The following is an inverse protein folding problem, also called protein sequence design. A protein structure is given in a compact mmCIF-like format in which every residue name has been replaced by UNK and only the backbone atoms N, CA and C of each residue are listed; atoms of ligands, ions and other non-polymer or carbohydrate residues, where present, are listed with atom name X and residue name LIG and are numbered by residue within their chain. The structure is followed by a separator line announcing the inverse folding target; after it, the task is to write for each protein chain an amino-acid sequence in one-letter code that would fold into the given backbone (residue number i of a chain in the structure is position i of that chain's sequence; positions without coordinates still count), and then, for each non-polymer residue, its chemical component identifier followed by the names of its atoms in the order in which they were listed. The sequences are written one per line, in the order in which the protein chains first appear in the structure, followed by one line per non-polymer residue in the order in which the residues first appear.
data_IF_275021389985
#
_entry.id   IF_275021389985
#
_cell.length_a   1.000
_cell.length_b   1.000
_cell.length_c   1.000
_cell.angle_alpha   90.00
_cell.angle_beta   90.00
_cell.angle_gamma   90.00
#
_symmetry.space_group_name_H-M   'P 1'
#
loop_
_entity.id
_entity.type
_entity.pdbx_description
1 polymer ?
#
# COMPACT_ATOMS: atom_id res chain seq x y z
N UNK A 1 8.68 28.12 -4.26
CA UNK A 1 8.45 27.31 -5.31
C UNK A 1 8.05 25.81 -5.20
N UNK A 2 7.72 25.19 -5.56
CA UNK A 2 7.52 23.68 -5.75
C UNK A 2 9.06 22.99 -6.58
N UNK A 3 9.91 22.30 -5.38
CA UNK A 3 10.58 21.63 -5.54
C UNK A 3 10.61 20.30 -6.62
N UNK A 4 10.59 20.33 -7.87
CA UNK A 4 10.36 19.49 -9.00
C UNK A 4 10.75 18.20 -8.23
N UNK A 5 12.44 18.19 -7.71
CA UNK A 5 13.01 17.42 -7.26
C UNK A 5 12.36 16.65 -6.25
N UNK A 6 12.03 16.92 -5.13
CA UNK A 6 11.45 16.63 -4.55
C UNK A 6 9.73 16.13 -4.50
N UNK A 7 9.11 16.53 -5.52
CA UNK A 7 7.36 16.00 -6.20
C UNK A 7 8.10 14.66 -7.22
N UNK A 8 9.32 14.55 -7.45
CA UNK A 8 9.15 13.58 -8.53
C UNK A 8 9.74 12.02 -7.56
N UNK A 9 11.15 12.61 -6.48
CA UNK A 9 11.50 11.62 -5.54
C UNK A 9 9.67 10.88 -4.59
N UNK A 10 9.00 11.77 -4.08
CA UNK A 10 7.92 10.74 -3.72
C UNK A 10 6.77 10.67 -4.61
N UNK A 11 6.23 10.84 -6.00
CA UNK A 11 6.14 10.09 -7.13
C UNK A 11 6.43 8.61 -6.84
N UNK A 12 8.21 8.59 -7.17
CA UNK A 12 9.28 7.09 -7.15
C UNK A 12 8.99 6.58 -6.43
N UNK A 13 9.40 7.01 -4.76
CA UNK A 13 8.09 5.82 -3.62
C UNK A 13 7.28 5.57 -4.12
N UNK A 14 6.23 6.05 -4.14
CA UNK A 14 5.00 5.32 -4.40
C UNK A 14 4.62 4.41 -5.45
N UNK A 15 5.98 3.93 -5.99
CA UNK A 15 6.39 2.72 -7.36
C UNK A 15 5.00 2.82 -8.23
N UNK A 16 5.10 3.92 -9.14
CA UNK A 16 3.30 4.59 -10.03
C UNK A 16 3.59 3.10 -10.94
N UNK A 17 3.91 2.36 -11.54
CA UNK A 17 3.97 1.00 -11.97
C UNK A 17 3.08 -0.19 -11.11
N UNK A 18 2.97 -0.21 -10.05
CA UNK A 18 2.51 -1.23 -8.63
C UNK A 18 1.17 -0.58 -9.06
N UNK A 19 0.48 0.33 -9.35
CA UNK A 19 -0.81 1.41 -9.19
C UNK A 19 -1.42 0.54 -10.25
N UNK A 20 -0.92 -0.03 -11.34
CA UNK A 20 -1.80 -0.73 -12.46
C UNK A 20 -2.26 -2.23 -11.58
N UNK A 21 -1.00 -2.63 -11.05
CA UNK A 21 -1.57 -4.01 -10.02
C UNK A 21 -2.37 -3.61 -8.88
N UNK A 22 -2.07 -3.16 -8.41
CA UNK A 22 -3.20 -2.84 -6.91
C UNK A 22 -4.58 -2.45 -7.69
N UNK A 23 -4.76 -1.17 -8.35
CA UNK A 23 -6.21 -0.80 -9.17
C UNK A 23 -7.46 -1.93 -9.83
N UNK A 24 -7.03 -2.80 -9.82
CA UNK A 24 -8.22 -4.00 -9.96
C UNK A 24 -8.57 -4.50 -9.18
N UNK A 25 -7.63 -4.24 -7.38
CA UNK A 25 -8.13 -4.71 -6.82
C UNK A 25 -9.17 -3.95 -5.63
N UNK A 26 -9.42 -2.78 -6.08
CA UNK A 26 -10.42 -1.74 -6.35
C UNK A 26 -11.29 -1.76 -6.63
N UNK A 27 -11.07 -2.17 -7.84
CA UNK A 27 -12.36 -2.51 -9.42
C UNK A 27 -13.12 -4.12 -9.17
N UNK A 28 -12.38 -5.12 -8.82
CA UNK A 28 -13.35 -6.14 -8.46
C UNK A 28 -14.56 -5.70 -7.61
N UNK A 29 -14.60 -5.76 -6.70
CA UNK A 29 -15.89 -5.62 -6.28
C UNK A 29 -16.74 -4.70 -6.85
N UNK A 30 -17.13 -3.77 -7.40
CA UNK A 30 -17.90 -2.60 -7.91
C UNK A 30 -17.84 -3.26 -9.64
N UNK A 31 -17.18 -4.71 -10.11
CA UNK A 31 -17.52 -5.20 -11.43
C UNK A 31 -18.95 -5.31 -11.42
N UNK A 32 -19.10 -4.89 -12.48
CA UNK A 32 -20.78 -4.96 -13.40
C UNK A 32 -21.63 -3.85 -13.29
N UNK A 33 -21.14 -3.15 -12.21
CA UNK A 33 -21.35 -1.87 -11.76
C UNK A 33 -21.31 -0.52 -12.67
N UNK A 34 -21.28 -0.08 -13.80
CA UNK A 34 -21.08 0.91 -14.76
C UNK A 34 -21.49 2.40 -14.45
N UNK A 35 -22.59 2.07 -13.28
CA UNK A 35 -23.32 3.25 -12.96
C UNK A 35 -22.04 3.94 -11.82
N UNK A 36 -21.60 3.42 -11.26
CA UNK A 36 -20.84 3.75 -10.69
C UNK A 36 -19.47 4.98 -11.28
N UNK A 37 -18.97 4.96 -12.24
CA UNK A 37 -18.29 5.95 -13.27
C UNK A 37 -18.72 7.04 -13.06
N UNK A 38 -19.93 7.23 -13.18
CA UNK A 38 -20.23 8.48 -13.17
C UNK A 38 -20.13 9.47 -11.71
N UNK A 39 -19.92 8.88 -10.33
CA UNK A 39 -20.07 9.00 -9.22
C UNK A 39 -18.74 9.54 -9.04
N UNK A 40 -18.58 10.77 -8.05
CA UNK A 40 -17.24 10.99 -7.58
C UNK A 40 -16.72 9.98 -6.76
N UNK A 41 -17.62 9.41 -6.01
CA UNK A 41 -17.43 8.19 -4.65
C UNK A 41 -16.32 7.32 -5.54
N UNK A 42 -16.71 6.51 -6.75
CA UNK A 42 -15.93 6.23 -7.72
C UNK A 42 -14.53 6.55 -7.65
N UNK A 43 -14.00 7.51 -8.25
CA UNK A 43 -13.44 8.27 -8.86
C UNK A 43 -11.96 8.56 -7.34
N UNK A 44 -12.88 8.93 -6.39
CA UNK A 44 -12.19 9.77 -5.16
C UNK A 44 -11.48 8.35 -4.35
N UNK A 45 -11.99 7.35 -4.59
CA UNK A 45 -11.54 6.04 -4.09
C UNK A 45 -10.18 5.31 -4.83
N UNK A 46 -10.59 5.14 -6.59
CA UNK A 46 -9.61 4.50 -7.16
C UNK A 46 -7.77 5.68 -7.29
N UNK A 47 -8.23 7.19 -6.78
CA UNK A 47 -7.45 8.04 -6.72
C UNK A 47 -6.42 7.89 -5.65
N UNK A 48 -7.33 7.41 -4.71
CA UNK A 48 -7.15 7.20 -2.80
C UNK A 48 -5.68 6.11 -3.04
N UNK A 49 -6.01 4.72 -3.64
CA UNK A 49 -5.26 4.21 -3.97
C UNK A 49 -4.36 3.96 -4.66
N UNK A 50 -4.26 5.14 -5.48
CA UNK A 50 -2.91 5.36 -6.01
C UNK A 50 -1.48 6.24 -5.51
N UNK A 51 -1.55 7.18 -5.55
CA UNK A 51 -0.22 7.56 -4.87
C UNK A 51 -0.87 8.22 -3.08
N UNK A 52 -1.99 8.12 -2.45
CA UNK A 52 -1.73 7.98 -1.14
C UNK A 52 -1.92 7.15 -0.36
N UNK A 53 -2.14 5.91 -0.78
CA UNK A 53 -1.74 4.87 0.11
C UNK A 53 -0.58 3.75 -0.20
N UNK A 54 -0.39 4.20 -1.40
CA UNK A 54 0.82 3.60 -2.02
C UNK A 54 1.94 4.04 -1.35
N UNK A 55 2.35 5.77 -1.12
CA UNK A 55 3.29 6.46 -0.58
C UNK A 55 3.83 6.11 1.16
N UNK A 56 2.20 5.53 1.42
CA UNK A 56 2.03 4.95 2.80
C UNK A 56 2.44 3.76 2.88
N UNK A 57 2.41 3.06 1.70
CA UNK A 57 2.59 1.35 1.98
C UNK A 57 4.27 1.57 1.58
N UNK A 58 4.68 1.62 0.33
CA UNK A 58 6.15 1.74 0.07
C UNK A 58 7.02 3.14 0.79
N UNK A 59 6.34 4.25 0.88
CA UNK A 59 7.16 5.03 1.54
C UNK A 59 7.76 4.60 3.26
N UNK A 60 7.10 3.77 3.72
CA UNK A 60 7.65 3.13 5.23
C UNK A 60 8.35 2.14 4.74
N UNK A 61 7.95 0.68 3.83
CA UNK A 61 8.82 0.01 3.59
C UNK A 61 9.76 0.39 3.19
N UNK A 62 10.40 1.30 2.52
CA UNK A 62 11.80 1.62 1.80
C UNK A 62 12.40 2.13 2.86
N UNK A 63 11.78 3.24 3.92
CA UNK A 63 12.66 3.81 5.45
C UNK A 63 12.64 2.82 6.26
N UNK A 64 12.21 1.84 6.58
CA UNK A 64 12.83 0.31 7.20
C UNK A 64 13.66 -0.39 6.47
N UNK A 65 13.60 -1.02 5.24
CA UNK A 65 14.48 -1.81 4.43
C UNK A 65 15.94 -1.13 4.17
N UNK A 66 16.10 0.46 4.50
CA UNK A 66 17.58 0.75 3.97
C UNK A 66 18.75 0.16 4.39
N UNK A 67 18.93 -0.95 5.42
CA UNK A 67 19.60 -2.03 5.48
C UNK A 67 19.70 -2.80 4.48
N UNK A 68 18.94 -3.24 4.19
CA UNK A 68 18.90 -4.38 3.18
C UNK A 68 18.41 -4.29 1.44
N UNK A 69 18.14 -2.89 1.32
CA UNK A 69 17.88 -2.21 -0.11
C UNK A 69 19.18 -1.77 -0.92
N UNK A 70 20.56 -2.03 -0.10
CA UNK A 70 21.61 -1.38 -0.22
C UNK A 70 22.28 -2.68 -1.61
N UNK A 71 21.42 -4.06 -0.86
CA UNK A 71 21.74 -5.28 -1.89
C UNK A 71 21.06 -5.45 -2.93
N UNK A 72 20.07 -5.26 -3.06
CA UNK A 72 19.11 -5.37 -4.31
C UNK A 72 19.10 -4.84 -5.59
N UNK A 73 19.34 -5.41 -6.68
CA UNK A 73 19.61 -4.82 -7.78
C UNK A 73 18.61 -3.91 -8.24
N UNK A 74 17.41 -4.30 -8.05
CA UNK A 74 15.80 -3.97 -8.77
C UNK A 74 16.29 -2.34 -8.11
N UNK A 75 16.57 -2.10 -6.82
CA UNK A 75 16.60 -0.84 -6.42
C UNK A 75 17.07 -0.02 -7.64
N UNK A 76 18.08 -0.16 -7.97
CA UNK A 76 18.97 0.82 -9.07
C UNK A 76 18.01 1.42 -10.17
N UNK A 77 17.07 0.62 -10.24
CA UNK A 77 15.86 0.95 -10.90
C UNK A 77 14.72 2.09 -10.57
N UNK A 78 14.76 3.20 -11.06
CA UNK A 78 13.96 4.12 -10.85
C UNK A 78 12.94 4.07 -10.38
N UNK A 79 12.11 2.99 -10.68
CA UNK A 79 10.48 3.07 -10.37
C UNK A 79 10.15 1.62 -9.22
N UNK A 80 11.41 1.38 -9.06
CA UNK A 80 10.99 0.10 -7.67
C UNK A 80 11.48 0.90 -6.39
N UNK A 81 11.45 1.97 -6.29
CA UNK A 81 12.50 3.27 -5.23
C UNK A 81 13.87 2.86 -5.45
N UNK A 82 14.47 4.06 -4.78
CA UNK A 82 15.62 4.37 -5.19
C UNK A 82 16.53 3.59 -3.59
N UNK A 83 17.83 3.62 -4.03
CA UNK A 83 18.80 3.25 -2.73
C UNK A 83 19.28 5.07 -2.27
N UNK A 84 18.04 5.05 -1.87
CA UNK A 84 18.08 6.61 -1.38
C UNK A 84 18.75 6.82 -0.23
N UNK A 85 19.78 8.12 0.16
CA UNK A 85 20.12 8.15 1.54
C UNK A 85 19.29 8.32 2.50
N UNK A 86 18.98 7.50 3.51
CA UNK A 86 18.43 8.19 4.92
C UNK A 86 18.16 9.56 5.27
N UNK A 87 18.95 10.44 4.54
CA UNK A 87 19.57 12.00 4.60
C UNK A 87 17.38 12.25 3.84
N UNK A 88 17.64 11.67 2.44
CA UNK A 88 15.98 11.88 1.63
C UNK A 88 14.88 11.68 1.94
N UNK A 89 14.77 10.50 3.16
CA UNK A 89 13.25 10.45 3.60
C UNK A 89 13.03 11.36 4.80
N UNK A 90 13.69 12.53 5.07
CA UNK A 90 13.08 13.34 5.58
C UNK A 90 11.85 14.18 5.16
N UNK A 91 10.76 14.26 6.19
CA UNK A 91 9.47 14.92 5.84
C UNK A 91 8.72 13.75 5.08
N UNK A 92 8.91 12.13 4.55
CA UNK A 92 8.23 11.75 4.30
C UNK A 92 7.27 11.31 4.82
N UNK A 93 7.15 10.74 6.44
CA UNK A 93 5.94 10.95 7.14
C UNK A 93 4.77 12.26 7.10
N UNK A 94 5.39 13.58 6.98
CA UNK A 94 4.41 14.29 6.53
C UNK A 94 3.64 14.39 5.30
N UNK A 95 4.59 13.88 4.62
CA UNK A 95 3.54 13.56 2.85
C UNK A 95 2.21 12.53 3.28
N UNK A 96 3.18 11.68 3.88
CA UNK A 96 1.75 10.22 4.06
C UNK A 96 0.64 10.46 5.14
N UNK A 97 1.45 11.43 5.84
CA UNK A 97 0.12 11.75 7.07
C UNK A 97 -0.81 12.87 6.45
N UNK A 98 -0.52 13.55 5.26
CA UNK A 98 -1.28 14.49 4.79
C UNK A 98 -1.79 14.33 3.28
N UNK A 99 -0.98 13.21 2.69
CA UNK A 99 -1.46 12.66 1.63
C UNK A 99 -2.63 11.96 1.95
N UNK A 100 -2.71 11.29 3.18
CA UNK A 100 -3.97 9.91 3.82
C UNK A 100 -5.08 10.87 4.24
N UNK A 101 -4.66 11.91 5.31
CA UNK A 101 -5.73 12.39 6.40
C UNK A 101 -6.22 13.29 5.68
N UNK A 102 -6.00 14.43 4.86
CA UNK A 102 -6.70 15.19 4.27
C UNK A 102 -7.81 14.51 3.10
N UNK A 103 -7.49 13.34 2.33
CA UNK A 103 -8.31 12.97 1.60
C UNK A 103 -9.50 12.39 2.71
N UNK A 104 -9.27 11.48 3.57
CA UNK A 104 -10.07 10.89 4.02
C UNK A 104 -10.77 11.66 5.21
N UNK A 105 -10.40 12.96 5.81
CA UNK A 105 -11.32 13.52 6.30
C UNK A 105 -12.29 14.18 5.11
N UNK A 106 -11.54 14.84 4.29
CA UNK A 106 -12.60 15.10 3.11
C UNK A 106 -13.77 14.02 2.75
N UNK A 107 -13.27 12.70 2.71
CA UNK A 107 -14.79 11.58 2.89
C UNK A 107 -15.72 12.23 3.84
N UNK A 108 -15.01 11.63 4.72
CA UNK A 108 -15.77 11.56 6.19
C UNK A 108 -16.49 12.91 6.49
N UNK A 109 -15.89 14.22 6.29
CA UNK A 109 -17.23 15.31 5.84
C UNK A 109 -17.86 14.55 4.73
N UNK A 110 -17.79 14.00 4.03
CA UNK A 110 -19.04 14.24 2.86
C UNK A 110 -20.13 13.17 2.81
N UNK A 111 -19.29 12.32 3.38
CA UNK A 111 -20.24 11.21 3.58
C UNK A 111 -20.81 11.24 5.25
N UNK A 112 -20.53 11.79 6.26
CA UNK A 112 -20.57 11.72 7.42
C UNK A 112 -20.31 10.34 8.38
N UNK A 113 -19.66 9.99 7.92
CA UNK A 113 -18.79 8.90 8.42
C UNK A 113 -17.56 9.52 9.42
N UNK A 114 -17.96 9.27 10.14
CA UNK A 114 -16.48 9.85 11.08
C UNK A 114 -15.74 8.40 12.05
N UNK A 115 -16.33 7.52 11.88
CA UNK A 115 -15.90 6.21 12.46
C UNK A 115 -14.89 5.48 11.68
N UNK A 116 -15.76 5.02 10.22
CA UNK A 116 -15.25 4.16 9.33
C UNK A 116 -13.63 4.58 8.99
N UNK A 117 -13.42 5.88 7.83
CA UNK A 117 -12.04 6.45 7.53
C UNK A 117 -11.19 6.43 8.42
N UNK A 118 -11.34 7.11 9.72
CA UNK A 118 -10.43 7.02 10.64
C UNK A 118 -9.90 5.69 11.56
N UNK A 119 -10.94 5.09 11.45
CA UNK A 119 -10.77 3.61 11.77
C UNK A 119 -9.75 2.66 10.52
N UNK A 120 -10.46 2.93 9.07
CA UNK A 120 -9.37 2.13 8.49
C UNK A 120 -8.35 2.83 8.09
N UNK A 121 -8.24 3.81 8.62
CA UNK A 121 -6.77 4.48 8.63
C UNK A 121 -5.80 3.98 9.66
N UNK A 122 -6.36 3.97 10.32
CA UNK A 122 -5.17 3.79 11.82
C UNK A 122 -5.21 1.78 11.61
N UNK A 123 -5.72 0.86 11.51
CA UNK A 123 -5.84 -0.49 11.06
C UNK A 123 -4.68 -0.41 9.71
N UNK A 124 -5.13 0.52 8.54
CA UNK A 124 -3.72 0.48 7.63
C UNK A 124 -2.61 0.82 7.69
N UNK A 125 -2.22 1.50 8.47
CA UNK A 125 -1.60 2.85 8.82
C UNK A 125 -0.64 1.34 9.78
N UNK A 126 -1.34 1.28 11.00
CA UNK A 126 -0.63 0.20 12.37
C UNK A 126 -0.13 -1.15 11.45
N UNK A 127 -0.97 -1.71 10.62
CA UNK A 127 -0.45 -2.55 9.94
C UNK A 127 1.05 -2.70 9.25
N UNK A 128 1.11 -1.68 8.60
CA UNK A 128 1.94 -0.96 7.83
C UNK A 128 3.29 -0.67 8.72
N UNK A 129 2.94 -0.28 9.99
CA UNK A 129 4.41 0.09 10.60
C UNK A 129 4.80 -1.41 11.63
N UNK A 130 3.70 -2.33 12.03
CA UNK A 130 4.27 -3.70 12.43
C UNK A 130 4.48 -4.48 11.50
N UNK A 131 4.11 -3.90 10.19
CA UNK A 131 5.02 -4.92 9.62
C UNK A 131 6.89 -4.90 9.61
N UNK A 132 6.44 -3.71 8.89
CA UNK A 132 8.06 -2.85 8.60
C UNK A 132 9.23 -2.79 9.80
N UNK A 133 8.48 -1.77 10.77
CA UNK A 133 9.13 -1.17 11.48
C UNK A 133 9.96 -2.12 12.78
N UNK A 134 11.19 -1.70 13.23
CA UNK A 134 12.21 -2.66 13.88
C UNK A 134 11.62 -3.50 14.78
N UNK A 135 10.62 -2.10 15.66
CA UNK A 135 10.15 -3.48 17.00
C UNK A 135 9.26 -4.87 16.22
N UNK A 136 8.69 -4.84 15.62
CA UNK A 136 8.13 -6.08 14.99
C UNK A 136 8.32 -6.58 14.14
N UNK A 137 8.86 -6.25 13.00
CA UNK A 137 9.75 -6.45 12.00
C UNK A 137 8.49 -7.68 11.31
N UNK A 138 7.79 -8.46 11.30
CA UNK A 138 6.79 -8.85 10.79
C UNK A 138 6.92 -9.57 9.12
N UNK A 139 7.44 -8.54 8.48
CA UNK A 139 8.34 -8.20 6.89
C UNK A 139 9.42 -8.81 6.84
N UNK A 140 10.26 -9.15 7.81
CA UNK A 140 11.45 -9.98 8.02
C UNK A 140 11.26 -11.61 8.94
N UNK A 141 10.33 -11.98 9.19
CA UNK A 141 10.02 -13.41 10.39
C UNK A 141 8.85 -14.09 9.55
N UNK A 142 9.08 -14.99 8.91
CA UNK A 142 8.68 -16.35 8.29
C UNK A 142 7.56 -17.09 9.82
N UNK A 143 6.07 -17.32 9.53
CA UNK A 143 5.23 -16.99 7.98
C UNK A 143 4.90 -15.90 7.92
N UNK A 144 4.95 -14.77 8.88
CA UNK A 144 4.37 -13.38 9.42
C UNK A 144 4.38 -12.60 8.11
N UNK A 145 5.10 -12.64 6.82
CA UNK A 145 5.63 -11.91 6.06
C UNK A 145 4.75 -12.31 5.14
N UNK A 146 3.79 -13.35 5.41
CA UNK A 146 2.53 -13.55 4.21
C UNK A 146 1.44 -12.99 4.45
N UNK A 147 1.37 -12.18 5.74
CA UNK A 147 0.04 -11.82 6.44
C UNK A 147 -0.22 -10.33 5.64
N UNK A 148 0.39 -9.59 5.20
CA UNK A 148 0.02 -7.66 5.44
C UNK A 148 -0.83 -7.89 4.14
N UNK A 149 -0.06 -8.48 2.93
CA UNK A 149 -0.58 -8.25 1.56
C UNK A 149 -2.03 -9.19 2.01
N UNK A 150 -2.38 -10.29 2.01
CA UNK A 150 -3.68 -10.29 1.95
C UNK A 150 -4.61 -9.29 2.90
N UNK A 151 -4.57 -9.17 4.25
CA UNK A 151 -5.02 -8.09 5.24
C UNK A 151 -4.94 -6.29 4.79
N UNK A 152 -3.67 -6.33 3.57
CA UNK A 152 -3.90 -5.18 2.95
C UNK A 152 -5.10 -4.78 1.34
N UNK A 153 -5.47 -6.19 0.83
CA UNK A 153 -6.31 -6.29 -0.49
C UNK A 153 -7.71 -6.64 0.25
N UNK A 154 -7.88 -6.93 1.32
CA UNK A 154 -9.21 -7.16 2.16
C UNK A 154 -9.22 -5.86 2.94
N UNK A 155 -8.83 -5.16 3.34
CA UNK A 155 -8.89 -3.32 3.18
C UNK A 155 -9.22 -2.93 2.33
N UNK A 156 -8.23 -2.74 1.10
CA UNK A 156 -8.74 -2.22 -0.06
C UNK A 156 -10.05 -2.53 -0.30
N UNK A 157 -10.65 -3.85 -0.35
CA UNK A 157 -11.75 -4.45 -0.95
C UNK A 157 -13.16 -3.64 0.26
N UNK A 158 -12.87 -3.46 1.64
CA UNK A 158 -14.01 -3.45 2.30
C UNK A 158 -13.76 -1.54 2.35
N UNK A 159 -12.77 -0.77 2.19
CA UNK A 159 -12.99 0.43 1.34
C UNK A 159 -14.02 0.90 0.41
N UNK A 160 -13.43 -0.07 -1.38
CA UNK A 160 -14.01 0.60 -2.07
C UNK A 160 -15.51 -0.51 -2.00
N UNK A 161 -16.34 -1.26 -0.98
CA UNK A 161 -17.52 -1.96 -0.95
C UNK A 161 -18.16 -0.34 -0.32
N UNK A 162 -17.65 0.31 1.10
CA UNK A 162 -18.29 0.67 2.30
C UNK A 162 -18.40 2.67 1.10
N UNK A 163 -17.33 2.64 0.65
CA UNK A 163 -17.56 4.41 0.04
C UNK A 163 -18.01 3.82 -1.22
N UNK A 164 -18.63 3.12 -1.57
CA UNK A 164 -19.32 3.19 -3.33
C UNK A 164 -21.30 2.86 -2.53
N UNK A 165 -21.21 2.23 -1.51
CA UNK A 165 -22.42 1.87 -1.34
C UNK A 165 -22.77 0.34 -1.85
N UNK A 166 -21.84 -0.41 -1.82
CA UNK A 166 -22.23 -1.52 -2.89
C UNK A 166 -22.13 -2.96 -1.57
N UNK A 167 -22.86 -3.80 -1.28
CA UNK A 167 -22.71 -4.73 -0.50
C UNK A 167 -21.49 -5.30 -0.64
N UNK A 168 -20.55 -6.10 0.16
CA UNK A 168 -19.60 -6.87 -0.12
C UNK A 168 -19.97 -8.25 -0.47
N UNK A 169 -18.45 -8.55 -1.80
CA UNK A 169 -19.09 -9.78 -2.36
C UNK A 169 -18.45 -11.29 -1.31
N UNK A 170 -19.26 -12.11 -1.91
CA UNK A 170 -20.00 -13.44 -1.19
C UNK A 170 -18.35 -13.95 -0.83
N UNK A 171 -18.24 -14.95 -0.49
CA UNK A 171 -17.04 -15.66 -0.27
C UNK A 171 -16.09 -16.18 -1.18
N UNK A 172 -16.53 -16.69 -2.31
CA UNK A 172 -15.94 -16.95 -3.70
C UNK A 172 -14.84 -15.15 -3.51
N UNK A 173 -15.05 -14.75 -4.12
CA UNK A 173 -14.26 -13.77 -4.26
C UNK A 173 -13.42 -13.12 -2.79
N UNK A 174 -13.81 -13.26 -2.12
CA UNK A 174 -12.91 -13.15 -0.70
C UNK A 174 -11.59 -14.35 -0.32
N UNK A 175 -12.26 -15.35 -0.89
CA UNK A 175 -10.67 -16.39 -1.22
C UNK A 175 -9.97 -16.20 -2.52
N UNK A 176 -10.52 -15.91 -3.91
CA UNK A 176 -9.82 -15.06 -5.02
C UNK A 176 -8.79 -13.71 -4.56
N UNK A 177 -9.27 -12.98 -3.24
CA UNK A 177 -8.21 -11.99 -3.04
C UNK A 177 -7.55 -12.75 -2.04
N UNK A 178 -7.83 -13.58 -1.15
CA UNK A 178 -6.54 -14.00 -0.04
C UNK A 178 -5.40 -14.97 -1.17
N UNK A 179 -6.09 -15.62 -2.14
CA UNK A 179 -4.80 -16.50 -2.87
C UNK A 179 -4.11 -16.19 -3.86
N UNK A 180 -4.87 -14.59 -4.27
CA UNK A 180 -4.11 -13.94 -5.24
C UNK A 180 -2.93 -12.77 -4.77
N UNK A 181 -3.15 -12.17 -3.21
CA UNK A 181 -2.68 -12.03 -2.01
C UNK A 181 -0.94 -12.62 -1.69
N UNK A 182 -1.69 -13.91 -1.69
CA UNK A 182 -0.51 -14.68 -1.49
C UNK A 182 0.33 -14.91 -2.44
N UNK A 183 -0.19 -15.13 -3.97
CA UNK A 183 0.56 -15.88 -4.85
C UNK A 183 1.71 -14.18 -5.64
N UNK A 184 1.23 -12.92 -5.30
CA UNK A 184 1.90 -11.81 -5.09
C UNK A 184 2.74 -11.56 -4.33
N UNK A 185 2.42 -12.04 -3.03
CA UNK A 185 3.49 -11.80 -1.65
C UNK A 185 4.18 -12.99 -1.81
N UNK A 186 4.30 -14.30 -2.26
CA UNK A 186 5.46 -15.20 -2.66
C UNK A 186 6.42 -14.98 -3.92
N UNK A 187 5.52 -14.53 -5.11
CA UNK A 187 6.16 -14.15 -5.78
C UNK A 187 7.36 -12.98 -5.55
N UNK A 188 6.86 -11.86 -4.65
CA UNK A 188 7.90 -10.75 -4.26
C UNK A 188 9.12 -11.10 -3.79
N UNK A 189 8.67 -12.29 -2.74
CA UNK A 189 9.78 -12.70 -1.82
C UNK A 189 10.65 -13.66 -2.65
N UNK A 190 10.00 -14.32 -3.38
CA UNK A 190 11.24 -15.53 -4.33
C UNK A 190 12.14 -14.92 -5.15
N UNK A 191 11.69 -13.38 -5.76
CA UNK A 191 11.90 -12.34 -6.63
C UNK A 191 13.46 -11.71 -5.42
N UNK A 192 13.40 -11.57 -4.05
CA UNK A 192 13.90 -11.00 -3.78
C UNK A 192 14.89 -12.19 -2.52
N UNK A 193 14.89 -12.74 -2.94
CA UNK A 193 15.38 -13.97 -1.71
C UNK A 193 16.94 -14.02 -1.29
N UNK A 194 17.70 -14.01 -2.57
CA UNK A 194 19.21 -13.58 -2.46
C UNK A 194 19.55 -12.03 -1.74
N UNK A 195 19.00 -11.14 -1.85
CA UNK A 195 18.91 -9.98 -1.26
C UNK A 195 18.30 -9.66 -0.10
N UNK A 196 17.45 -10.58 0.29
CA UNK A 196 17.13 -10.62 1.64
C UNK A 196 17.78 -11.75 2.45
N UNK A 197 17.76 -12.51 2.14
CA UNK A 197 19.27 -13.56 2.82
C UNK A 197 20.52 -12.49 3.16
N UNK A 198 20.89 -11.82 2.14
CA UNK A 198 22.29 -10.48 2.48
C UNK A 198 21.59 -9.63 3.55
N UNK A 199 20.47 -9.37 3.47
CA UNK A 199 20.24 -8.21 4.76
C UNK A 199 20.13 -9.66 6.09
N UNK A 200 19.47 -10.65 6.15
CA UNK A 200 19.74 -11.31 6.96
C UNK A 200 18.19 -11.26 7.52
N UNK A 201 17.21 -11.51 6.35
CA UNK A 201 15.95 -11.36 6.59
C UNK A 201 15.52 -12.78 6.26
N UNK A 202 14.49 -13.35 7.32
CA UNK A 202 14.03 -14.75 7.73
C UNK A 202 13.01 -14.83 6.65
N UNK A 203 12.20 -14.66 5.88
CA UNK A 203 10.93 -14.73 5.02
C UNK A 203 10.76 -16.24 4.93
N UNK A 204 9.72 -16.25 4.48
CA UNK A 204 9.03 -18.31 4.02
C UNK A 204 9.30 -18.32 3.06
N UNK A 205 9.99 -17.92 2.19
CA UNK A 205 10.43 -18.60 1.05
C UNK A 205 12.26 -18.74 1.16
#
# INVERSE_FOLDING_TARGET
MLDLSRVNFYLKLSRPIIWIIILPYYLFPLGGRLDLLATWRFWLGLLYFTFPVSIMIFGINDMADTDVDKYNPRKMLSYFGGQDPISEFSGVWKVILIANLLPLTTISIVTSDWVFYPFFFAVGFGLNIVYNFKLFALARKAPLDLLCCPAGLLLEKLFACHLNQVPLPNTGPCVFYIASALIIQVRGALTDMDSDARGGKRTTV
#
